data_IF_948238348074
#
_entry.id   IF_948238348074
#
_cell.length_a   1.000
_cell.length_b   1.000
_cell.length_c   1.000
_cell.angle_alpha   90.00
_cell.angle_beta   90.00
_cell.angle_gamma   90.00
#
_symmetry.space_group_name_H-M   'P 1'
#
loop_
_entity.id
_entity.type
_entity.pdbx_description
1 polymer ?
#
# COMPACT_ATOMS: atom_id res chain seq x y z
N UNK A 1 2.42 2.89 24.22
CA UNK A 1 2.55 1.53 24.51
C UNK A 1 3.01 1.19 22.49
N UNK A 2 4.54 0.89 22.56
CA UNK A 2 4.89 0.86 21.38
C UNK A 2 5.21 -0.43 20.93
N UNK A 3 4.13 0.39 19.33
CA UNK A 3 4.08 -1.46 18.39
C UNK A 3 4.99 -0.99 17.29
N UNK A 4 5.99 -1.79 17.86
CA UNK A 4 7.24 -2.09 16.70
C UNK A 4 6.53 -3.43 16.31
N UNK A 5 7.02 -3.92 15.17
CA UNK A 5 6.59 -4.73 14.18
C UNK A 5 7.79 -5.82 14.83
N UNK A 6 9.24 -5.62 15.30
CA UNK A 6 10.30 -6.07 15.28
C UNK A 6 11.13 -7.26 14.11
N UNK A 7 10.39 -6.76 12.88
CA UNK A 7 11.56 -7.46 11.97
C UNK A 7 12.78 -7.29 11.57
N UNK A 8 13.35 -8.41 11.89
CA UNK A 8 14.62 -8.94 11.56
C UNK A 8 15.16 -8.09 10.16
N UNK A 9 16.54 -7.23 10.80
CA UNK A 9 17.07 -6.34 9.96
C UNK A 9 17.17 -7.03 8.35
N UNK A 10 17.78 -8.37 8.30
CA UNK A 10 17.90 -9.39 7.37
C UNK A 10 17.22 -9.60 6.48
N UNK A 11 15.53 -9.54 6.94
CA UNK A 11 14.46 -9.59 5.98
C UNK A 11 14.49 -8.47 5.25
N UNK A 12 14.81 -7.34 5.00
CA UNK A 12 14.79 -6.15 4.53
C UNK A 12 15.34 -6.27 3.30
N UNK A 13 15.41 -5.70 2.18
CA UNK A 13 16.64 -5.26 1.25
C UNK A 13 17.65 -4.84 1.69
N UNK A 14 18.86 -4.99 1.16
CA UNK A 14 20.04 -4.81 1.44
C UNK A 14 20.40 -3.59 1.40
N UNK A 15 21.10 -2.75 1.91
CA UNK A 15 21.80 -1.37 1.55
C UNK A 15 22.20 -1.29 -0.03
N UNK A 16 21.89 -0.33 -0.43
CA UNK A 16 22.49 -0.33 -2.14
C UNK A 16 21.31 -0.96 -3.30
N UNK A 17 20.57 -2.02 -2.82
CA UNK A 17 19.68 -2.64 -3.58
C UNK A 17 18.52 -1.34 -4.30
N UNK A 18 18.94 -1.55 -5.77
CA UNK A 18 18.35 -1.23 -6.99
C UNK A 18 17.38 -1.55 -7.67
N UNK A 19 16.10 -1.52 -7.98
CA UNK A 19 15.27 -1.94 -8.93
C UNK A 19 14.90 -1.28 -9.74
N UNK A 20 15.04 -1.79 -10.93
CA UNK A 20 15.05 -1.46 -12.38
C UNK A 20 13.38 -1.50 -13.28
N UNK A 21 12.60 -1.70 -12.22
CA UNK A 21 10.83 -1.80 -12.56
C UNK A 21 10.36 -1.99 -11.52
N UNK A 22 8.95 -0.58 -11.92
CA UNK A 22 8.04 -0.70 -10.79
C UNK A 22 7.22 -1.73 -10.06
N UNK A 23 7.40 -2.61 -10.96
CA UNK A 23 6.61 -3.95 -10.60
C UNK A 23 7.87 -5.28 -9.87
N UNK A 24 9.20 -4.74 -9.74
CA UNK A 24 9.74 -5.25 -9.06
C UNK A 24 10.14 -4.41 -7.16
N UNK A 25 9.78 -3.30 -7.45
CA UNK A 25 9.41 -2.24 -6.30
C UNK A 25 8.33 -2.75 -5.67
N UNK A 26 6.99 -3.43 -6.89
CA UNK A 26 5.75 -3.69 -5.36
C UNK A 26 5.90 -5.10 -4.93
N UNK A 27 6.31 -5.94 -5.99
CA UNK A 27 6.88 -7.39 -5.25
C UNK A 27 7.50 -7.10 -3.73
N UNK A 28 8.69 -6.32 -3.79
CA UNK A 28 9.25 -6.49 -3.19
C UNK A 28 8.63 -5.54 -1.53
N UNK A 29 7.37 -4.81 -1.97
CA UNK A 29 6.54 -4.22 -0.69
C UNK A 29 5.66 -4.92 -0.45
N UNK A 30 5.03 -5.64 -1.08
CA UNK A 30 4.39 -6.94 -1.16
C UNK A 30 4.78 -8.16 -0.10
N UNK A 31 6.18 -8.61 -0.41
CA UNK A 31 6.62 -9.35 0.24
C UNK A 31 7.39 -8.88 1.54
N UNK A 32 7.22 -7.45 2.13
CA UNK A 32 7.10 -6.91 3.20
C UNK A 32 5.99 -6.88 4.31
N UNK A 33 4.98 -6.64 3.47
CA UNK A 33 3.47 -7.47 3.61
C UNK A 33 3.18 -8.68 4.59
N UNK A 34 4.17 -9.24 3.82
CA UNK A 34 4.02 -11.04 4.16
C UNK A 34 4.93 -10.82 5.81
N UNK A 35 5.92 -10.45 5.34
CA UNK A 35 7.36 -10.70 6.77
C UNK A 35 6.55 -9.42 8.02
N UNK A 36 5.64 -8.56 7.50
CA UNK A 36 4.81 -8.08 8.84
C UNK A 36 4.24 -8.95 9.61
N UNK A 37 2.91 -9.68 8.86
CA UNK A 37 2.11 -10.67 9.37
C UNK A 37 2.84 -12.03 10.11
N UNK A 38 4.00 -12.54 9.23
CA UNK A 38 5.15 -13.36 9.64
C UNK A 38 6.22 -12.95 11.49
N UNK A 39 6.42 -12.10 10.90
CA UNK A 39 7.47 -11.64 12.47
C UNK A 39 6.65 -10.77 13.46
N UNK A 40 5.89 -9.82 13.03
CA UNK A 40 5.17 -9.07 14.49
C UNK A 40 4.38 -10.25 15.02
N UNK A 41 5.05 -10.23 16.07
CA UNK A 41 4.67 -10.91 17.55
C UNK A 41 3.03 -11.09 18.12
N UNK A 42 3.24 -9.82 18.64
CA UNK A 42 2.54 -8.66 19.65
C UNK A 42 1.62 -8.08 18.42
N UNK A 43 0.11 -8.57 19.12
CA UNK A 43 -1.54 -7.64 18.34
C UNK A 43 -1.40 -7.93 16.99
N UNK A 44 -0.59 -8.93 16.23
CA UNK A 44 -0.72 -9.29 14.66
C UNK A 44 -1.93 -9.81 14.34
N UNK A 45 -2.72 -10.21 15.33
CA UNK A 45 -4.03 -10.88 15.03
C UNK A 45 -5.15 -11.06 16.08
N UNK A 46 -6.37 -10.79 16.04
CA UNK A 46 -7.35 -11.49 17.39
C UNK A 46 -8.18 -12.41 17.29
N UNK A 47 -8.07 -13.15 15.79
CA UNK A 47 -9.16 -14.96 15.75
C UNK A 47 -8.19 -16.03 14.93
N UNK A 48 -8.51 -16.49 14.59
CA UNK A 48 -8.05 -17.48 13.66
C UNK A 48 -8.47 -17.30 12.00
N UNK A 49 -9.73 -16.76 12.57
CA UNK A 49 -10.04 -15.97 10.94
C UNK A 49 -9.65 -14.78 10.34
N UNK A 50 -9.42 -13.63 11.42
CA UNK A 50 -8.17 -12.58 11.17
C UNK A 50 -7.24 -12.83 10.56
N UNK A 51 -6.45 -13.98 11.08
CA UNK A 51 -5.01 -14.39 10.57
C UNK A 51 -5.24 -14.56 9.46
N UNK A 52 -6.13 -15.58 9.08
CA UNK A 52 -6.65 -16.23 7.41
C UNK A 52 -7.16 -15.15 6.36
N UNK A 53 -7.92 -13.86 7.05
CA UNK A 53 -7.80 -12.70 6.27
C UNK A 53 -6.74 -11.60 6.20
N UNK A 54 -5.93 -11.90 7.20
CA UNK A 54 -4.76 -11.19 6.78
C UNK A 54 -3.78 -12.00 5.93
N UNK A 55 -3.46 -13.14 6.20
CA UNK A 55 -3.30 -13.95 5.22
C UNK A 55 -3.15 -13.77 3.23
N UNK A 56 -4.79 -14.53 3.91
CA UNK A 56 -5.55 -14.53 1.66
C UNK A 56 -4.60 -12.98 0.99
N UNK A 57 -5.15 -11.85 2.01
CA UNK A 57 -4.61 -10.46 1.27
C UNK A 57 -3.35 -9.93 1.23
N UNK A 58 -2.48 -11.03 1.75
CA UNK A 58 -1.34 -10.35 1.76
C UNK A 58 -0.99 -11.58 0.45
N UNK A 59 -0.84 -12.74 0.48
CA UNK A 59 -0.90 -13.44 -0.75
C UNK A 59 -1.48 -13.28 -1.98
N UNK A 60 -2.56 -12.78 -2.35
CA UNK A 60 -3.30 -12.09 -3.54
C UNK A 60 -2.45 -10.94 -3.54
N UNK A 61 -2.17 -10.00 -2.98
CA UNK A 61 -1.56 -8.44 -3.28
C UNK A 61 -0.07 -8.74 -3.70
N UNK A 62 0.44 -9.79 -3.30
CA UNK A 62 2.15 -10.49 -3.81
C UNK A 62 1.91 -10.72 -4.94
N UNK A 63 0.83 -12.25 -5.32
CA UNK A 63 0.66 -12.22 -6.73
C UNK A 63 0.10 -11.97 -7.72
N UNK A 64 -0.29 -10.54 -7.61
CA UNK A 64 -0.84 -9.29 -8.12
C UNK A 64 0.50 -8.37 -8.76
N UNK A 65 1.15 -8.32 -7.70
CA UNK A 65 2.63 -7.67 -7.54
C UNK A 65 3.47 -8.29 -8.73
N UNK A 66 3.70 -9.78 -8.56
CA UNK A 66 4.69 -10.89 -9.06
C UNK A 66 4.21 -10.64 -10.56
N UNK A 67 2.30 -10.50 -11.23
CA UNK A 67 2.42 -10.60 -12.38
C UNK A 67 2.74 -9.42 -13.02
N UNK A 68 2.91 -8.36 -12.57
CA UNK A 68 3.04 -7.07 -13.25
C UNK A 68 1.80 -6.11 -13.47
N UNK A 69 0.73 -6.67 -12.42
CA UNK A 69 -0.65 -6.10 -12.03
C UNK A 69 -0.69 -5.04 -11.71
N UNK A 70 0.10 -4.60 -10.38
CA UNK A 70 -0.16 -3.52 -9.67
C UNK A 70 -0.20 -2.34 -9.83
N UNK A 71 1.49 -2.32 -10.73
CA UNK A 71 2.03 -0.93 -11.74
C UNK A 71 1.06 -0.12 -12.69
N UNK A 72 0.33 -1.29 -13.49
CA UNK A 72 -1.02 -0.86 -13.99
C UNK A 72 -2.32 -0.82 -13.70
N UNK A 73 -2.46 -1.21 -12.63
CA UNK A 73 -4.14 -0.81 -11.55
C UNK A 73 -4.42 0.16 -11.97
N UNK A 74 -6.00 0.87 -12.61
CA UNK A 74 -6.29 1.98 -12.57
C UNK A 74 -5.76 3.39 -13.62
N UNK A 75 -4.82 2.44 -14.73
CA UNK A 75 -4.70 3.14 -15.87
C UNK A 75 -5.43 2.71 -17.30
N UNK A 76 -5.08 3.19 -18.13
CA UNK A 76 -5.47 2.54 -19.52
C UNK A 76 -5.40 1.35 -19.83
N UNK A 77 -4.39 0.56 -19.46
CA UNK A 77 -3.63 -0.50 -19.56
C UNK A 77 -3.71 -1.34 -18.29
N UNK A 78 -5.02 -1.10 -17.77
CA UNK A 78 -5.50 -2.02 -16.33
C UNK A 78 -6.47 -2.94 -17.10
N UNK A 79 -6.48 -4.26 -17.61
CA UNK A 79 -6.79 -4.84 -18.16
C UNK A 79 -7.55 -6.48 -17.62
N UNK A 80 -7.37 -6.17 -16.28
CA UNK A 80 -7.19 -7.57 -15.36
C UNK A 80 -8.34 -7.17 -14.11
N UNK A 81 -8.19 -5.85 -13.51
CA UNK A 81 -9.02 -5.43 -12.40
C UNK A 81 -10.58 -6.04 -12.35
N UNK A 82 -11.23 -6.12 -11.48
CA UNK A 82 -12.91 -6.34 -11.75
C UNK A 82 -13.26 -4.85 -12.23
N UNK A 83 -12.62 -3.74 -11.79
CA UNK A 83 -12.84 -2.39 -11.90
C UNK A 83 -12.94 -1.95 -13.32
N UNK A 84 -11.75 -2.52 -13.73
CA UNK A 84 -11.39 -2.20 -15.45
C UNK A 84 -12.54 -1.93 -16.43
N UNK A 85 -13.45 -2.57 -16.19
CA UNK A 85 -15.12 -3.02 -16.81
C UNK A 85 -15.63 -1.94 -16.92
N UNK A 86 -15.45 -1.10 -15.29
CA UNK A 86 -16.13 0.05 -15.33
C UNK A 86 -16.04 1.35 -15.45
N UNK A 87 -14.39 1.12 -15.89
CA UNK A 87 -13.12 2.16 -15.17
C UNK A 87 -13.30 3.39 -16.10
N UNK A 88 -13.63 4.56 -15.92
CA UNK A 88 -13.34 5.60 -16.83
C UNK A 88 -11.78 6.46 -16.89
N UNK A 89 -10.84 5.39 -16.37
CA UNK A 89 -8.95 5.68 -16.43
C UNK A 89 -9.25 6.40 -18.02
N UNK A 90 -8.31 7.49 -18.40
CA UNK A 90 -8.12 8.23 -19.47
C UNK A 90 -6.64 8.51 -19.44
N UNK A 91 -5.65 8.19 -18.72
CA UNK A 91 -4.29 8.49 -18.56
C UNK A 91 -3.63 6.94 -18.73
N UNK A 92 -2.39 7.10 -19.08
CA UNK A 92 -1.31 5.96 -19.27
C UNK A 92 -0.71 5.74 -18.03
N UNK A 93 -0.13 4.67 -17.49
CA UNK A 93 0.92 4.11 -16.64
C UNK A 93 2.00 4.90 -17.16
N UNK A 94 3.21 5.76 -16.53
CA UNK A 94 3.97 5.66 -16.62
C UNK A 94 4.91 4.57 -16.80
N UNK A 95 6.21 5.35 -17.93
CA UNK A 95 7.17 3.90 -18.28
C UNK A 95 7.77 3.29 -16.96
N UNK A 96 7.54 2.36 -16.42
CA UNK A 96 7.95 1.44 -14.98
C UNK A 96 9.17 1.49 -15.19
N UNK A 97 10.26 1.45 -15.90
CA UNK A 97 11.27 1.06 -16.18
C UNK A 97 12.07 2.15 -16.61
N UNK A 98 11.49 3.56 -16.93
CA UNK A 98 12.21 4.47 -17.54
C UNK A 98 12.46 5.62 -16.60
N UNK A 99 11.72 6.17 -15.02
CA UNK A 99 11.64 6.86 -14.74
C UNK A 99 10.90 7.15 -13.37
N UNK A 100 12.53 6.47 -12.23
CA UNK A 100 12.16 7.34 -10.79
C UNK A 100 12.40 7.99 -10.41
N UNK A 101 11.83 8.56 -9.34
CA UNK A 101 11.76 10.17 -8.89
C UNK A 101 12.44 10.12 -6.66
N UNK A 102 13.18 10.91 -6.64
CA UNK A 102 13.51 11.19 -5.53
C UNK A 102 11.61 11.48 -5.09
N UNK A 103 11.21 10.37 -4.09
CA UNK A 103 10.23 10.45 -3.08
C UNK A 103 10.32 10.73 -1.82
N UNK A 104 9.35 11.26 -1.20
CA UNK A 104 9.23 11.18 0.86
C UNK A 104 8.40 11.19 1.60
N UNK A 105 8.12 10.20 2.09
CA UNK A 105 6.38 10.09 2.46
C UNK A 105 6.36 10.92 3.87
N UNK A 106 6.99 12.02 4.02
CA UNK A 106 6.87 12.67 5.08
C UNK A 106 6.88 14.41 4.21
N UNK A 107 6.40 14.60 3.09
CA UNK A 107 6.26 16.08 2.72
C UNK A 107 5.38 16.81 2.85
N UNK A 108 4.80 16.95 3.99
CA UNK A 108 3.65 17.07 4.80
C UNK A 108 4.01 18.93 4.95
N UNK A 109 3.16 19.75 5.21
CA UNK A 109 3.16 21.42 4.96
C UNK A 109 4.20 21.42 6.09
N UNK A 110 4.37 21.17 7.54
CA UNK A 110 5.11 21.14 8.43
C UNK A 110 6.52 21.12 7.92
N UNK A 111 7.19 20.52 6.85
CA UNK A 111 8.51 20.46 6.45
C UNK A 111 8.65 21.11 5.46
N UNK A 112 7.58 22.08 5.06
CA UNK A 112 7.92 23.30 4.05
C UNK A 112 8.31 24.43 5.25
N UNK A 113 9.25 25.00 4.73
CA UNK A 113 9.82 26.64 5.10
C UNK A 113 9.15 27.80 4.02
N UNK A 114 8.26 28.84 4.68
CA UNK A 114 8.09 29.86 4.07
C UNK A 114 8.78 31.18 4.89
N UNK A 115 8.48 32.11 3.67
CA UNK A 115 8.75 33.22 4.64
C UNK A 115 7.39 34.19 4.70
N UNK A 116 7.50 35.89 5.06
CA UNK A 116 6.30 36.02 5.83
C UNK A 116 5.49 36.63 4.91
N UNK A 117 5.67 36.59 3.04
CA UNK A 117 4.67 36.64 2.22
C UNK A 117 4.05 35.17 1.48
N UNK A 118 4.61 34.11 2.57
CA UNK A 118 3.76 33.02 1.82
C UNK A 118 4.74 32.34 0.99
N UNK A 119 5.83 32.88 0.44
CA UNK A 119 6.78 31.90 -0.80
C UNK A 119 7.67 31.11 0.04
N UNK A 120 7.81 29.91 -0.34
CA UNK A 120 8.40 28.99 -0.36
C UNK A 120 9.62 29.26 -0.32
N UNK A 121 10.73 28.50 0.61
CA UNK A 121 11.86 29.35 1.09
C UNK A 121 12.78 27.76 0.66
N UNK A 122 12.19 26.21 0.90
CA UNK A 122 12.79 25.52 1.18
C UNK A 122 12.00 24.14 1.61
N UNK A 123 12.48 22.94 1.36
CA UNK A 123 11.77 21.75 2.31
C UNK A 123 12.92 21.10 3.06
N UNK A 124 12.69 20.76 3.97
CA UNK A 124 13.79 20.23 5.11
C UNK A 124 13.11 18.69 5.29
N UNK A 125 13.68 17.88 6.32
CA UNK A 125 13.65 16.74 6.84
C UNK A 125 13.50 15.37 6.36
N UNK A 126 14.62 15.37 5.35
CA UNK A 126 14.99 14.58 3.80
C UNK A 126 15.71 13.11 4.40
N UNK A 127 15.13 12.50 5.81
CA UNK A 127 15.85 11.81 6.38
C UNK A 127 14.73 10.29 5.95
N UNK A 128 13.91 10.38 5.87
CA UNK A 128 13.30 9.50 4.87
C UNK A 128 12.89 9.68 3.28
N UNK A 129 13.51 10.21 2.58
CA UNK A 129 13.51 10.67 1.15
C UNK A 129 14.36 9.32 1.02
N UNK A 130 13.94 8.61 -0.10
CA UNK A 130 14.15 7.44 -1.13
C UNK A 130 13.74 7.66 -2.83
N UNK A 131 14.32 7.06 -3.57
CA UNK A 131 14.12 7.02 -5.32
C UNK A 131 13.11 5.67 -4.96
N UNK A 132 12.05 6.25 -5.69
CA UNK A 132 10.86 5.34 -5.71
C UNK A 132 10.25 5.38 -7.05
N UNK A 133 9.30 4.65 -7.66
CA UNK A 133 8.68 4.59 -8.83
C UNK A 133 7.55 5.60 -9.41
N UNK A 134 7.71 6.36 -10.52
CA UNK A 134 6.82 7.71 -10.57
C UNK A 134 5.24 7.10 -10.26
N UNK A 135 4.75 6.27 -10.37
CA UNK A 135 3.60 5.78 -9.63
C UNK A 135 2.59 6.50 -8.60
N UNK A 136 3.90 6.39 -7.38
CA UNK A 136 3.61 7.10 -6.36
C UNK A 136 3.67 8.85 -6.09
N UNK A 137 4.24 9.63 -6.97
CA UNK A 137 3.95 10.70 -7.35
C UNK A 137 2.40 11.53 -8.30
N UNK A 138 2.03 10.13 -8.66
CA UNK A 138 0.89 10.63 -9.10
C UNK A 138 -0.40 10.74 -8.32
N UNK A 139 -0.05 9.90 -7.17
CA UNK A 139 -0.99 10.13 -6.57
C UNK A 139 -1.26 11.31 -5.27
N UNK A 140 -2.43 11.89 -5.00
CA UNK A 140 -2.83 13.17 -4.31
C UNK A 140 -2.33 13.01 -2.58
N UNK A 141 -1.77 13.92 -2.21
CA UNK A 141 -0.74 13.78 -1.18
C UNK A 141 -1.88 13.06 0.19
N UNK A 142 -1.40 12.03 0.91
CA UNK A 142 -2.47 11.33 1.64
C UNK A 142 -2.24 12.61 2.67
N UNK A 143 -1.41 13.41 3.20
CA UNK A 143 -1.47 14.46 4.38
C UNK A 143 -2.43 15.73 4.48
N UNK A 144 -3.75 15.75 2.99
CA UNK A 144 -4.06 16.65 3.21
C UNK A 144 -5.37 16.78 4.43
N UNK A 145 -5.80 16.25 5.37
CA UNK A 145 -6.20 15.82 6.15
C UNK A 145 -5.35 16.72 7.59
N UNK A 146 -3.91 16.35 7.43
CA UNK A 146 -3.19 16.22 8.35
C UNK A 146 -2.61 15.37 9.21
N UNK A 147 -3.62 14.36 9.18
CA UNK A 147 -4.18 12.90 10.21
C UNK A 147 -4.16 12.12 9.10
N UNK A 148 -3.64 10.54 9.73
CA UNK A 148 -3.67 9.49 8.97
C UNK A 148 -5.19 8.91 9.11
N UNK A 149 -5.39 7.85 7.40
CA UNK A 149 -7.03 7.50 7.58
C UNK A 149 -7.07 6.33 9.14
N UNK A 150 -6.00 5.70 9.38
CA UNK A 150 -5.86 4.22 9.99
C UNK A 150 -5.84 5.13 11.61
N UNK A 151 -5.83 6.38 11.95
CA UNK A 151 -6.02 6.82 13.32
C UNK A 151 -7.13 8.44 13.12
N UNK A 152 -8.12 8.19 12.10
CA UNK A 152 -9.09 8.93 12.63
C UNK A 152 -10.59 8.79 13.33
N UNK A 153 -10.16 9.30 14.43
CA UNK A 153 -11.61 9.57 15.31
C UNK A 153 -12.62 8.70 14.66
N UNK A 154 -13.26 9.29 13.79
CA UNK A 154 -14.26 8.86 13.02
C UNK A 154 -14.67 7.59 12.31
N UNK A 155 -13.74 7.06 12.11
CA UNK A 155 -13.52 5.94 10.96
C UNK A 155 -12.61 6.54 9.65
N UNK A 156 -12.60 6.34 8.98
CA UNK A 156 -11.93 5.43 7.85
C UNK A 156 -12.95 6.30 6.42
N UNK A 157 -14.30 6.09 6.53
CA UNK A 157 -15.38 6.35 5.90
C UNK A 157 -15.59 8.20 6.19
N UNK A 158 -15.42 8.62 7.36
CA UNK A 158 -15.74 10.12 7.16
C UNK A 158 -13.97 10.77 7.27
N UNK A 159 -12.89 10.09 7.34
CA UNK A 159 -11.72 10.63 6.72
C UNK A 159 -12.07 10.70 5.09
N UNK A 160 -12.17 9.47 4.42
CA UNK A 160 -12.48 9.65 3.02
C UNK A 160 -13.29 10.51 2.79
N UNK A 161 -14.26 10.96 2.79
CA UNK A 161 -15.52 11.90 2.73
C UNK A 161 -15.29 13.12 3.14
N UNK A 162 -14.19 13.49 3.99
CA UNK A 162 -13.31 14.65 3.88
C UNK A 162 -12.43 14.90 3.30
N UNK A 163 -11.58 14.25 3.36
CA UNK A 163 -10.21 14.00 1.98
C UNK A 163 -11.27 14.27 0.84
N UNK A 164 -12.07 13.73 0.09
CA UNK A 164 -12.27 13.92 -1.04
C UNK A 164 -13.12 15.56 -1.58
N UNK A 165 -13.49 16.41 -0.24
CA UNK A 165 -13.26 17.32 -0.29
C UNK A 165 -12.51 18.60 -0.43
N UNK A 166 -11.51 18.10 0.45
CA UNK A 166 -10.44 18.84 0.21
C UNK A 166 -9.65 18.54 -0.85
N UNK A 167 -9.53 17.41 -1.64
CA UNK A 167 -8.91 17.05 -2.63
C UNK A 167 -8.90 18.03 -3.76
N UNK A 168 -10.50 18.42 -4.08
CA UNK A 168 -10.72 19.35 -5.00
C UNK A 168 -10.13 20.57 -5.02
N UNK A 169 -10.42 21.05 -3.37
CA UNK A 169 -9.29 22.26 -3.62
C UNK A 169 -7.97 22.56 -4.14
N UNK A 170 -7.52 21.14 -3.30
CA UNK A 170 -5.90 20.85 -3.80
C UNK A 170 -5.86 20.81 -5.17
N UNK A 171 -6.83 19.90 -5.92
CA UNK A 171 -6.74 19.96 -7.43
C UNK A 171 -6.72 21.19 -8.51
N UNK A 172 -7.83 22.20 -7.66
CA UNK A 172 -8.24 23.24 -8.30
C UNK A 172 -6.36 24.35 -8.30
N UNK A 173 -6.27 24.20 -6.90
CA UNK A 173 -4.66 24.54 -7.12
C UNK A 173 -3.78 24.24 -7.77
N UNK A 174 -3.51 22.89 -8.43
CA UNK A 174 -2.57 22.14 -9.18
C UNK A 174 -2.80 22.55 -10.41
N UNK A 175 -4.39 22.67 -11.02
CA UNK A 175 -4.57 22.75 -12.60
C UNK A 175 -4.17 24.25 -12.33
N UNK A 176 -4.52 25.68 -11.56
CA UNK A 176 -3.46 27.00 -11.60
C UNK A 176 -2.29 26.67 -12.50
N UNK A 177 -1.20 26.14 -11.25
CA UNK A 177 0.21 25.70 -11.42
C UNK A 177 0.54 25.44 -13.18
N UNK A 178 -0.55 24.19 -12.98
CA UNK A 178 -0.10 23.79 -14.87
C UNK A 178 -0.47 24.86 -15.53
N UNK A 179 -1.28 25.81 -15.66
CA UNK A 179 -1.69 26.53 -16.78
C UNK A 179 -0.34 27.40 -17.14
N UNK A 180 0.41 27.73 -16.16
CA UNK A 180 2.06 28.16 -16.29
C UNK A 180 3.25 27.29 -16.98
N UNK A 181 2.66 26.04 -16.93
CA UNK A 181 3.86 24.97 -17.14
C UNK A 181 3.77 24.24 -18.27
N UNK A 182 5.30 24.36 -19.01
CA UNK A 182 5.67 23.42 -20.67
C UNK A 182 4.73 22.25 -21.00
N UNK A 183 4.02 22.09 -22.17
CA UNK A 183 3.94 21.17 -22.31
C UNK A 183 5.19 19.74 -22.53
N UNK A 184 4.77 18.42 -21.84
CA UNK A 184 6.01 17.74 -21.86
C UNK A 184 5.59 16.77 -20.48
N UNK A 185 5.09 17.50 -19.78
CA UNK A 185 4.84 16.84 -18.25
C UNK A 185 3.31 16.60 -17.90
N UNK A 186 3.73 15.51 -17.03
CA UNK A 186 2.50 14.74 -16.55
C UNK A 186 1.85 15.92 -15.79
N UNK A 187 0.34 15.74 -16.32
CA UNK A 187 -0.39 16.40 -15.56
C UNK A 187 -0.62 15.88 -14.38
N UNK A 188 -0.34 16.23 -13.47
CA UNK A 188 -0.22 16.12 -12.17
C UNK A 188 -1.86 15.85 -10.84
N UNK A 189 -2.59 17.02 -11.60
CA UNK A 189 -4.10 17.21 -11.33
C UNK A 189 -4.86 15.95 -12.08
N UNK A 190 -4.56 15.74 -13.42
CA UNK A 190 -5.24 15.06 -13.76
C UNK A 190 -5.37 13.77 -12.96
N UNK A 191 -3.76 12.84 -13.13
CA UNK A 191 -3.59 11.62 -12.61
C UNK A 191 -3.65 11.71 -11.14
N UNK A 192 -3.84 12.40 -10.20
CA UNK A 192 -4.63 12.21 -8.96
C UNK A 192 -5.57 12.33 -8.70
N UNK A 193 -6.49 13.09 -9.38
CA UNK A 193 -7.71 12.50 -9.67
C UNK A 193 -8.30 11.50 -10.09
N UNK A 194 -7.49 11.04 -11.40
CA UNK A 194 -8.01 9.54 -11.61
C UNK A 194 -7.62 8.51 -10.62
N UNK A 195 -6.22 9.09 -10.10
CA UNK A 195 -5.82 8.06 -8.60
C UNK A 195 -6.74 8.09 -7.59
N UNK A 196 -7.50 8.63 -6.78
CA UNK A 196 -8.35 8.81 -6.54
C UNK A 196 -9.76 7.63 -6.91
N UNK A 197 -10.17 8.37 -7.82
CA UNK A 197 -11.60 7.89 -8.59
C UNK A 197 -11.02 5.91 -8.89
N UNK A 198 -10.17 5.70 -9.22
CA UNK A 198 -9.67 3.84 -9.60
C UNK A 198 -9.23 4.11 -8.83
N UNK A 199 -8.68 4.03 -7.73
CA UNK A 199 -8.72 3.41 -6.44
C UNK A 199 -6.98 3.10 -6.22
N UNK A 200 -6.11 3.79 -7.32
CA UNK A 200 -4.47 3.74 -7.31
C UNK A 200 -3.79 4.78 -5.92
N UNK A 201 -4.62 5.78 -5.59
CA UNK A 201 -3.87 6.17 -3.94
C UNK A 201 -4.19 5.21 -3.44
N UNK A 202 -5.27 4.41 -3.20
CA UNK A 202 -5.60 3.18 -1.77
C UNK A 202 -4.36 2.24 -1.95
N UNK A 203 -3.94 1.66 -3.33
CA UNK A 203 -3.29 0.55 -3.65
C UNK A 203 -1.28 1.14 -3.01
N UNK A 204 -1.15 2.67 -3.64
CA UNK A 204 -0.01 2.41 -3.21
C UNK A 204 0.51 3.22 -1.63
N UNK A 205 -1.00 3.32 -1.04
CA UNK A 205 -1.39 3.66 0.58
C UNK A 205 -1.20 2.27 0.85
N UNK A 206 -1.57 1.27 0.89
CA UNK A 206 -1.41 -0.08 1.34
C UNK A 206 0.18 -0.58 1.34
N UNK A 207 0.24 -0.54 0.39
CA UNK A 207 1.66 -1.05 -0.47
C UNK A 207 2.88 -0.69 0.63
N UNK A 208 2.99 1.03 1.27
CA UNK A 208 3.85 1.70 2.23
C UNK A 208 3.57 1.14 3.32
N UNK A 209 2.09 1.30 4.02
CA UNK A 209 1.49 1.20 5.06
C UNK A 209 1.04 -0.56 5.63
N UNK A 210 2.08 -0.96 6.15
CA UNK A 210 2.02 -1.93 7.31
C UNK A 210 0.79 -2.46 7.87
N UNK A 211 0.58 -1.01 8.90
CA UNK A 211 -0.18 -1.30 9.86
C UNK A 211 -1.77 -1.11 9.60
N UNK A 212 -1.90 -0.20 8.07
CA UNK A 212 -3.37 0.11 7.55
C UNK A 212 -3.92 -1.25 6.48
N UNK A 213 -2.81 -1.77 6.34
CA UNK A 213 -2.85 -2.78 5.23
C UNK A 213 -4.17 -3.50 4.95
N UNK A 214 -4.61 -4.02 5.71
CA UNK A 214 -5.56 -4.85 5.90
C UNK A 214 -7.29 -4.12 5.94
N UNK A 215 -7.29 -3.03 6.32
CA UNK A 215 -8.51 -2.32 6.25
C UNK A 215 -8.26 -1.53 5.19
N UNK A 216 -7.47 -1.03 4.44
CA UNK A 216 -7.13 -0.80 2.92
C UNK A 216 -7.28 -1.81 1.89
N UNK A 217 -6.73 -2.81 2.51
CA UNK A 217 -7.34 -4.34 1.06
C UNK A 217 -8.47 -4.30 0.93
N UNK A 218 -8.95 -4.86 1.94
CA UNK A 218 -10.25 -5.27 2.23
C UNK A 218 -11.63 -4.19 1.92
N UNK A 219 -11.12 -3.25 2.38
CA UNK A 219 -12.53 -1.97 1.95
C UNK A 219 -12.24 -1.32 0.90
N UNK A 220 -10.97 -0.98 -0.11
CA UNK A 220 -10.54 -0.42 -1.24
C UNK A 220 -10.41 -0.91 -2.11
N UNK A 221 -9.68 -1.91 -1.85
CA UNK A 221 -9.06 -2.70 -3.04
C UNK A 221 -9.27 -4.07 -3.71
N UNK A 222 -10.15 -5.19 -2.51
CA UNK A 222 -10.39 -6.22 -2.66
C UNK A 222 -11.78 -6.36 -3.93
N UNK A 223 -12.52 -5.59 -3.77
CA UNK A 223 -13.89 -5.24 -5.09
C UNK A 223 -13.26 -5.16 -6.03
N UNK A 224 -12.45 -3.61 -6.08
CA UNK A 224 -12.00 -3.49 -7.31
C UNK A 224 -10.60 -4.32 -7.94
N UNK A 225 -10.07 -5.15 -7.61
CA UNK A 225 -9.44 -6.73 -7.93
C UNK A 225 -9.92 -7.77 -8.76
N UNK A 226 -10.66 -8.53 -7.73
CA UNK A 226 -12.16 -9.20 -7.50
C UNK A 226 -13.32 -9.63 -8.27
N UNK A 227 -13.94 -8.24 -7.68
CA UNK A 227 -15.40 -8.18 -8.06
C UNK A 227 -16.19 -8.18 -6.86
N UNK A 228 -17.34 -7.93 -7.08
CA UNK A 228 -18.45 -7.63 -4.96
C UNK A 228 -18.26 -9.17 -4.73
N UNK A 229 -18.03 -8.51 -3.27
CA UNK A 229 -17.93 -10.14 -2.44
C UNK A 229 -20.20 -10.50 -2.02
N UNK A 230 -20.23 -11.42 -1.34
CA UNK A 230 -21.45 -11.80 -0.42
C UNK A 230 -21.59 -10.37 0.37
N UNK A 231 -22.91 -9.86 0.51
CA UNK A 231 -23.10 -8.87 1.55
C UNK A 231 -23.34 -9.93 2.64
N UNK A 232 -23.33 -8.81 3.70
CA UNK A 232 -23.33 -9.61 5.24
C UNK A 232 -22.03 -10.27 6.21
N UNK A 233 -20.88 -10.48 5.46
CA UNK A 233 -19.70 -11.29 5.68
C UNK A 233 -18.73 -10.27 6.44
N UNK A 234 -19.06 -10.85 7.91
CA UNK A 234 -17.83 -10.47 9.04
C UNK A 234 -16.60 -10.22 8.49
N UNK A 235 -16.41 -8.71 9.11
CA UNK A 235 -15.15 -8.44 8.49
C UNK A 235 -13.63 -9.52 8.70
N UNK A 236 -13.36 -10.53 9.57
CA UNK A 236 -12.34 -11.64 10.40
C UNK A 236 -12.60 -12.96 9.15
N UNK A 237 -13.80 -12.88 8.45
CA UNK A 237 -14.58 -13.90 7.60
C UNK A 237 -14.07 -13.14 6.20
N UNK A 238 -13.78 -11.94 5.88
CA UNK A 238 -13.68 -12.13 4.56
C UNK A 238 -12.54 -12.99 3.39
N UNK A 239 -11.80 -13.43 3.96
CA UNK A 239 -10.94 -14.55 3.46
C UNK A 239 -11.65 -15.54 2.42
N UNK A 240 -12.74 -16.05 3.63
CA UNK A 240 -13.70 -17.10 2.20
C UNK A 240 -14.10 -16.63 1.33
N UNK A 241 -14.46 -15.42 0.75
CA UNK A 241 -14.63 -15.34 -0.61
C UNK A 241 -13.53 -14.84 -1.54
N UNK A 242 -12.24 -15.66 -0.80
CA UNK A 242 -10.77 -15.16 -1.99
C UNK A 242 -10.20 -16.31 -1.69
N UNK A 243 -10.06 -17.22 -0.85
CA UNK A 243 -9.08 -18.24 -0.39
C UNK A 243 -8.93 -19.17 -1.69
N UNK A 244 -10.23 -19.27 -2.66
CA UNK A 244 -10.02 -20.10 -3.71
C UNK A 244 -9.07 -19.80 -4.99
N UNK A 245 -8.92 -18.37 -4.78
CA UNK A 245 -7.87 -17.66 -5.62
C UNK A 245 -6.56 -17.89 -5.44
N UNK A 246 -6.24 -18.67 -4.24
CA UNK A 246 -4.69 -19.06 -3.96
C UNK A 246 -4.73 -20.21 -4.88
N UNK A 247 -3.05 -20.91 -4.85
CA UNK A 247 -3.30 -21.97 -5.25
C UNK A 247 -2.54 -23.25 -4.28
N UNK A 248 -2.90 -24.20 -4.24
CA UNK A 248 -2.40 -25.24 -3.50
C UNK A 248 -1.58 -25.44 -2.47
N UNK A 249 -0.30 -25.04 -2.63
CA UNK A 249 0.49 -24.35 -1.50
C UNK A 249 0.58 -23.48 -0.66
N UNK A 250 0.01 -21.95 -1.36
CA UNK A 250 -0.51 -21.23 -0.70
C UNK A 250 -1.63 -21.32 0.10
N UNK A 251 -2.41 -22.09 -0.02
CA UNK A 251 -3.12 -22.83 0.84
C UNK A 251 -2.99 -23.95 1.90
N UNK A 252 -1.86 -24.39 1.70
CA UNK A 252 -1.61 -25.45 2.22
C UNK A 252 -0.74 -24.87 3.93
N UNK A 253 -0.25 -24.45 3.42
CA UNK A 253 1.30 -22.85 4.01
C UNK A 253 0.02 -21.93 5.40
N UNK A 254 -1.22 -21.59 4.94
CA UNK A 254 -1.83 -21.03 5.70
C UNK A 254 -2.35 -21.58 7.35
N UNK A 255 -2.19 -22.29 6.99
CA UNK A 255 -3.17 -23.15 8.35
C UNK A 255 -1.53 -23.54 9.76
N UNK A 256 -0.89 -24.12 9.28
CA UNK A 256 0.27 -24.10 9.81
C UNK A 256 0.77 -22.41 10.49
N UNK A 257 0.72 -21.43 9.95
CA UNK A 257 0.92 -19.63 10.35
C UNK A 257 -0.25 -19.52 11.16
N UNK A 258 -1.52 -19.76 10.87
CA UNK A 258 -2.61 -19.44 12.00
C UNK A 258 -2.25 -19.96 13.21
N UNK A 259 -1.97 -21.44 13.75
CA UNK A 259 -1.49 -22.32 14.31
C UNK A 259 -0.36 -21.91 15.43
N UNK A 260 0.49 -21.35 14.59
CA UNK A 260 1.83 -20.82 14.99
C UNK A 260 1.15 -19.35 15.48
N UNK A 261 0.61 -18.84 14.87
CA UNK A 261 0.38 -17.11 15.09
C UNK A 261 -0.54 -17.05 16.58
N UNK A 262 -1.92 -18.10 16.59
CA UNK A 262 -2.53 -18.14 17.42
C UNK A 262 -1.57 -18.60 19.10
N UNK A 263 -0.57 -19.44 19.12
CA UNK A 263 -0.23 -19.72 19.79
C UNK A 263 1.12 -18.27 20.30
N UNK A 264 1.68 -17.41 19.37
CA UNK A 264 2.52 -16.61 19.68
C UNK A 264 1.59 -15.33 19.93
N UNK A 265 0.50 -15.48 19.83
CA UNK A 265 -1.02 -14.27 20.31
C UNK A 265 -0.94 -14.47 22.13
N UNK A 266 -0.82 -15.86 22.53
CA UNK A 266 -0.91 -16.11 24.03
C UNK A 266 0.25 -15.27 24.97
N UNK A 267 1.23 -14.98 24.03
CA UNK A 267 2.28 -14.04 25.43
C UNK A 267 2.71 -12.99 24.72
N UNK A 268 3.00 -12.21 25.29
CA UNK A 268 3.62 -10.56 25.05
C UNK A 268 4.84 -10.43 25.17
N UNK A 269 5.72 -10.64 23.66
CA UNK A 269 7.16 -11.11 23.98
C UNK A 269 7.73 -10.19 22.87
N UNK A 270 9.15 -10.00 22.83
CA UNK A 270 10.21 -9.44 21.87
C UNK A 270 10.75 -10.85 21.38
N UNK A 271 10.44 -10.70 20.24
CA UNK A 271 11.26 -11.54 19.76
C UNK A 271 12.33 -11.63 18.79
N UNK A 272 13.51 -12.03 19.36
CA UNK A 272 14.76 -12.15 18.64
C UNK A 272 15.08 -13.08 17.60
N UNK A 273 15.17 -12.81 15.96
CA UNK A 273 15.39 -14.26 15.48
C UNK A 273 17.12 -14.08 14.65
N UNK A 274 17.19 -15.13 14.73
CA UNK A 274 18.36 -15.56 13.92
C UNK A 274 18.28 -15.54 12.43
N UNK A 275 19.26 -15.07 11.48
CA UNK A 275 18.92 -14.29 10.56
C UNK A 275 19.14 -15.65 9.41
N UNK A 276 19.11 -16.32 9.12
CA UNK A 276 19.21 -17.83 8.70
C UNK A 276 18.27 -18.26 8.84
N UNK A 277 16.95 -18.44 10.20
CA UNK A 277 15.80 -18.70 10.23
C UNK A 277 15.06 -17.92 9.57
N UNK A 278 15.30 -16.68 9.79
CA UNK A 278 13.94 -15.35 9.61
C UNK A 278 13.62 -15.77 8.00
N UNK A 279 15.03 -15.75 7.49
CA UNK A 279 14.80 -15.38 6.33
C UNK A 279 14.49 -16.97 5.82
N UNK A 280 14.63 -18.12 5.89
CA UNK A 280 13.91 -19.28 5.56
C UNK A 280 12.59 -19.24 5.52
N UNK A 281 12.01 -18.66 6.86
CA UNK A 281 10.75 -18.40 7.44
C UNK A 281 9.69 -17.74 6.26
N UNK A 282 10.55 -16.76 5.72
CA UNK A 282 10.37 -15.76 5.33
C UNK A 282 10.04 -16.79 3.58
N UNK A 283 10.89 -17.25 3.29
CA UNK A 283 10.94 -18.28 1.74
C UNK A 283 9.81 -19.08 1.78
N UNK A 284 9.36 -19.92 3.01
CA UNK A 284 8.42 -20.90 3.01
C UNK A 284 7.06 -20.14 2.71
N UNK A 285 6.77 -18.85 2.62
CA UNK A 285 5.83 -17.98 2.11
C UNK A 285 5.29 -16.87 1.18
N UNK A 286 6.59 -17.24 0.43
CA UNK A 286 7.12 -16.60 -0.61
C UNK A 286 6.64 -17.36 -1.97
N UNK A 287 5.97 -17.80 -2.57
CA UNK A 287 5.57 -18.93 -3.74
C UNK A 287 5.70 -18.63 -5.00
N UNK A 288 5.91 -19.36 -5.81
CA UNK A 288 6.66 -18.61 -7.08
C UNK A 288 5.14 -18.52 -8.23
#
# INVERSE_FOLDING_TARGET
MFQLSNIPKSIFPSEGTTYQTADEWYTVLAEMQIATLLFQHNDMISSEDDCRTKYVARQLFRKLAKQGKLSKFGFIEDDWSASSKDSRATLAAPDGSGSFRIWSDDFRPANVIVDENDQVLGAIDWEFAYVGPTQFVLDSPWWLLLNVPEMWDNGIENWTSLYEKRLKTWLSAMEEVEKDTSPGILLLSAYMRESWETGRFWLNYAARRSWAFDTIYWKYLDERFFGKRGEDIPTEELWKTRVHLLGEEERAAMEPLVQTKIEESKNRVLVEWDDAEARQRLSSLLFE
#
